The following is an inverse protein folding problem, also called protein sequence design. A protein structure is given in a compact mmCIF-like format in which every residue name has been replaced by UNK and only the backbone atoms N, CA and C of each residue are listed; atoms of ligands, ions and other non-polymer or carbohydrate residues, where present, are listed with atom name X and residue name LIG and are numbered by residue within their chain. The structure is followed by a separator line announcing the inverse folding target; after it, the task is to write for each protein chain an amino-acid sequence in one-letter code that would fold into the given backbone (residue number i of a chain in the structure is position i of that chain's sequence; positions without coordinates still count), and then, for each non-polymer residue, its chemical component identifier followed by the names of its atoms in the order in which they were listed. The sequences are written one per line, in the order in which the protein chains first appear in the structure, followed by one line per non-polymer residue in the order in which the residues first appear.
data_IF_341675608032
#
_entry.id   IF_341675608032
#
_cell.length_a   1.000
_cell.length_b   1.000
_cell.length_c   1.000
_cell.angle_alpha   90.00
_cell.angle_beta   90.00
_cell.angle_gamma   90.00
#
_symmetry.space_group_name_H-M   'P 1'
#
loop_
_entity.id
_entity.type
_entity.pdbx_description
1 polymer ?
#
# COMPACT_ATOMS: atom_id res chain seq x y z
N UNK A 1 -23.02 17.31 -20.53
CA UNK A 1 -23.00 16.07 -21.03
C UNK A 1 -24.57 15.40 -21.80
N UNK A 2 -24.36 15.23 -22.69
CA UNK A 2 -25.90 14.35 -23.01
C UNK A 2 -26.06 13.17 -22.84
N UNK A 3 -27.10 12.68 -23.07
CA UNK A 3 -27.42 11.13 -21.96
C UNK A 3 -26.68 9.89 -22.66
N UNK A 4 -26.22 10.25 -24.01
CA UNK A 4 -25.13 8.97 -24.58
C UNK A 4 -23.95 9.30 -24.02
N UNK A 5 -23.50 10.72 -23.83
CA UNK A 5 -22.12 10.55 -23.14
C UNK A 5 -22.15 10.39 -21.49
N UNK A 6 -23.14 10.65 -20.79
CA UNK A 6 -23.55 10.01 -19.34
C UNK A 6 -23.49 8.34 -19.48
N UNK A 7 -24.22 7.62 -20.08
CA UNK A 7 -23.98 6.15 -20.54
C UNK A 7 -22.88 6.08 -20.77
N UNK A 8 -21.98 6.43 -21.79
CA UNK A 8 -20.63 5.97 -22.22
C UNK A 8 -19.71 5.68 -20.63
N UNK A 9 -19.56 7.32 -20.22
CA UNK A 9 -19.22 7.12 -18.84
C UNK A 9 -19.12 6.23 -18.32
N UNK A 10 -20.85 5.82 -17.51
CA UNK A 10 -20.81 4.60 -16.90
C UNK A 10 -20.98 3.13 -17.08
N UNK A 11 -20.50 3.00 -18.69
CA UNK A 11 -19.90 2.11 -19.35
C UNK A 11 -18.79 1.67 -18.94
N UNK A 12 -17.84 2.91 -19.36
CA UNK A 12 -16.69 3.03 -19.03
C UNK A 12 -16.55 2.23 -17.48
N UNK A 13 -17.00 2.72 -16.24
CA UNK A 13 -16.64 2.97 -15.49
C UNK A 13 -17.27 1.23 -14.63
N UNK A 14 -18.30 0.89 -15.32
CA UNK A 14 -18.48 -0.70 -15.32
C UNK A 14 -17.26 -1.23 -15.49
N UNK A 15 -16.54 -0.83 -17.10
CA UNK A 15 -16.10 -2.03 -17.52
C UNK A 15 -14.47 -2.16 -16.80
N UNK A 16 -14.28 -1.13 -16.30
CA UNK A 16 -13.17 -0.97 -15.37
C UNK A 16 -12.06 -2.38 -14.74
N UNK A 17 -12.79 -3.06 -14.22
CA UNK A 17 -12.32 -4.89 -13.95
C UNK A 17 -11.66 -5.37 -15.03
N UNK A 18 -11.95 -4.87 -16.28
CA UNK A 18 -11.37 -5.54 -17.21
C UNK A 18 -10.00 -5.47 -17.43
N UNK A 19 -9.77 -4.04 -17.41
CA UNK A 19 -8.70 -3.42 -17.93
C UNK A 19 -7.81 -3.66 -16.57
N UNK A 20 -7.66 -3.91 -15.34
CA UNK A 20 -7.63 -4.01 -14.29
C UNK A 20 -6.94 -4.96 -14.91
N UNK A 21 -7.82 -6.56 -15.37
CA UNK A 21 -6.97 -7.77 -15.21
C UNK A 21 -6.05 -7.78 -16.39
N UNK A 22 -6.17 -7.24 -17.49
CA UNK A 22 -6.00 -7.15 -18.86
C UNK A 22 -4.43 -6.78 -18.28
N UNK A 23 -3.96 -5.47 -17.65
CA UNK A 23 -2.78 -5.06 -17.29
C UNK A 23 -2.19 -5.75 -16.20
N UNK A 24 -3.70 -6.54 -15.38
CA UNK A 24 -2.37 -7.40 -14.42
C UNK A 24 -2.08 -8.74 -15.25
N UNK A 25 -1.97 -9.15 -16.29
CA UNK A 25 -1.88 -10.73 -17.14
C UNK A 25 -0.42 -10.23 -17.90
N UNK A 26 -0.54 -9.16 -18.34
CA UNK A 26 0.96 -8.67 -18.99
C UNK A 26 1.66 -8.37 -17.81
N UNK A 27 1.48 -7.72 -17.01
CA UNK A 27 2.74 -7.33 -15.54
C UNK A 27 3.13 -8.65 -14.68
N UNK A 28 2.42 -9.70 -14.91
CA UNK A 28 2.72 -10.88 -14.34
C UNK A 28 3.13 -11.78 -15.02
N UNK A 29 3.24 -11.83 -16.26
CA UNK A 29 3.68 -12.60 -17.76
C UNK A 29 5.39 -11.62 -17.58
N UNK A 30 5.26 -10.80 -17.18
CA UNK A 30 6.28 -9.96 -17.31
C UNK A 30 6.96 -8.95 -18.65
N UNK A 31 6.10 -8.81 -19.32
CA UNK A 31 6.09 -8.43 -20.63
C UNK A 31 6.80 -6.98 -20.67
N UNK A 32 6.21 -5.76 -19.74
CA UNK A 32 6.95 -5.25 -19.62
C UNK A 32 8.34 -4.82 -19.24
N UNK A 33 8.91 -5.66 -18.85
CA UNK A 33 10.19 -5.99 -18.65
C UNK A 33 11.32 -6.74 -19.28
N UNK A 34 10.37 -7.79 -20.28
CA UNK A 34 10.99 -8.38 -21.40
C UNK A 34 11.10 -7.46 -22.59
N UNK A 35 10.28 -6.12 -22.55
CA UNK A 35 10.66 -5.09 -23.32
C UNK A 35 11.40 -3.91 -23.54
N UNK A 36 12.44 -4.00 -22.35
CA UNK A 36 13.56 -3.06 -21.82
C UNK A 36 14.38 -3.10 -22.61
N UNK A 37 14.96 -3.81 -23.67
CA UNK A 37 15.66 -4.06 -24.47
C UNK A 37 15.52 -3.61 -26.01
N UNK A 38 13.88 -3.39 -26.01
CA UNK A 38 13.45 -3.47 -27.50
C UNK A 38 12.28 -3.92 -27.53
N UNK A 39 11.78 -3.32 -28.92
CA UNK A 39 10.32 -3.82 -29.30
C UNK A 39 10.63 -5.34 -29.51
N UNK A 40 9.66 -6.33 -29.38
CA UNK A 40 9.64 -7.60 -29.60
C UNK A 40 7.99 -8.19 -30.01
N UNK A 41 8.02 -8.52 -31.73
CA UNK A 41 6.65 -9.86 -31.48
C UNK A 41 5.79 -10.33 -30.53
N UNK A 42 4.53 -10.50 -30.58
CA UNK A 42 3.94 -10.98 -29.74
C UNK A 42 4.13 -12.67 -29.44
N UNK A 43 4.75 -13.15 -30.82
CA UNK A 43 5.22 -14.44 -30.94
C UNK A 43 6.32 -14.94 -30.06
N UNK A 44 7.45 -14.00 -30.11
CA UNK A 44 8.50 -13.71 -29.06
C UNK A 44 8.22 -13.90 -27.83
N UNK A 45 7.46 -12.57 -27.62
CA UNK A 45 7.03 -12.83 -25.83
C UNK A 45 6.18 -13.96 -25.73
N UNK A 46 4.83 -14.44 -25.93
CA UNK A 46 4.35 -15.49 -25.93
C UNK A 46 5.36 -16.91 -25.72
N UNK A 47 6.22 -16.98 -26.65
CA UNK A 47 7.66 -18.08 -26.29
C UNK A 47 8.21 -18.00 -25.24
N UNK A 48 8.63 -16.56 -24.45
CA UNK A 48 9.54 -16.51 -23.85
C UNK A 48 8.47 -16.23 -21.98
N UNK A 49 7.44 -16.57 -22.28
CA UNK A 49 6.64 -16.45 -21.22
C UNK A 49 5.10 -17.65 -20.93
N UNK A 50 5.59 -18.55 -22.17
CA UNK A 50 4.89 -19.91 -22.06
C UNK A 50 3.29 -19.62 -22.53
N UNK A 51 2.97 -18.34 -23.01
CA UNK A 51 1.29 -18.00 -23.65
C UNK A 51 0.97 -18.26 -24.63
N UNK A 52 -0.07 -18.75 -24.92
CA UNK A 52 -1.01 -18.72 -26.20
C UNK A 52 -0.71 -17.33 -27.41
N UNK A 53 0.11 -17.33 -28.11
CA UNK A 53 0.42 -16.16 -29.16
C UNK A 53 -0.61 -15.10 -29.79
N UNK A 54 -1.76 -16.01 -29.91
CA UNK A 54 -3.05 -15.08 -30.51
C UNK A 54 -3.83 -15.02 -29.27
N UNK A 55 -4.18 -14.98 -28.37
CA UNK A 55 -4.66 -14.82 -26.73
C UNK A 55 -3.87 -13.53 -26.31
N UNK A 56 -2.67 -13.58 -26.10
CA UNK A 56 -1.61 -12.18 -25.47
C UNK A 56 -1.74 -10.93 -26.91
N UNK A 57 -1.87 -11.94 -28.17
CA UNK A 57 -2.06 -10.21 -28.92
C UNK A 57 -3.64 -9.68 -28.85
N UNK A 58 -4.14 -10.76 -28.64
CA UNK A 58 -5.46 -9.65 -28.66
C UNK A 58 -5.44 -8.61 -27.02
N UNK A 59 -4.90 -9.31 -25.62
CA UNK A 59 -4.27 -8.74 -24.65
C UNK A 59 -3.22 -6.87 -25.30
N UNK A 60 -2.27 -7.50 -25.81
CA UNK A 60 -1.72 -6.11 -25.89
C UNK A 60 -2.13 -5.38 -26.96
N UNK A 61 -3.02 -5.33 -28.04
CA UNK A 61 -3.82 -4.63 -28.54
C UNK A 61 -5.15 -4.09 -27.54
N UNK A 62 -5.25 -4.36 -26.99
CA UNK A 62 -6.28 -3.59 -26.12
C UNK A 62 -5.28 -2.35 -25.26
N UNK A 63 -4.54 -3.07 -24.86
CA UNK A 63 -3.01 -2.68 -24.18
C UNK A 63 -3.01 -1.35 -24.71
N UNK A 64 -2.12 -1.33 -25.90
CA UNK A 64 -2.22 -0.73 -26.92
C UNK A 64 -3.51 0.42 -26.98
N UNK A 65 -4.31 0.36 -27.70
CA UNK A 65 -5.17 0.99 -27.18
C UNK A 65 -5.76 1.98 -25.98
N UNK A 66 -5.20 1.51 -24.97
CA UNK A 66 -5.04 2.13 -23.58
C UNK A 66 -3.60 3.29 -23.24
N UNK A 67 -3.30 3.01 -24.00
CA UNK A 67 -1.74 3.58 -24.45
C UNK A 67 -0.70 2.99 -23.35
N UNK A 68 -0.54 1.81 -23.05
CA UNK A 68 0.46 1.46 -22.74
C UNK A 68 1.64 0.77 -23.13
N UNK A 69 0.93 0.65 -24.73
CA UNK A 69 2.10 -0.29 -25.80
C UNK A 69 1.77 0.50 -26.94
N UNK A 70 2.40 0.45 -27.49
CA UNK A 70 2.71 0.88 -29.22
C UNK A 70 3.07 -0.42 -29.90
N UNK A 71 2.30 -0.73 -31.14
CA UNK A 71 2.23 -1.45 -32.15
C UNK A 71 2.94 -1.20 -33.13
N UNK A 72 4.28 -1.89 -34.10
CA UNK A 72 4.79 -1.59 -35.24
C UNK A 72 4.73 -2.29 -36.09
N UNK A 73 5.49 -2.41 -37.29
CA UNK A 73 5.70 -3.40 -38.09
C UNK A 73 5.62 -4.73 -37.70
N UNK A 74 5.48 -5.77 -38.24
CA UNK A 74 5.64 -6.96 -37.94
C UNK A 74 4.96 -7.54 -36.38
N UNK A 75 3.84 -6.77 -36.40
CA UNK A 75 3.35 -6.59 -34.68
C UNK A 75 4.33 -6.65 -33.00
N UNK A 76 5.09 -5.97 -33.63
CA UNK A 76 6.22 -6.28 -32.78
C UNK A 76 5.68 -4.71 -31.47
N UNK A 77 5.45 -4.96 -30.43
CA UNK A 77 5.10 -4.18 -29.41
C UNK A 77 6.18 -3.57 -28.04
N UNK A 78 6.08 -2.36 -28.36
CA UNK A 78 7.12 -1.58 -27.39
C UNK A 78 6.53 -0.43 -26.30
N UNK A 79 6.95 -0.90 -24.96
CA UNK A 79 6.42 0.06 -23.87
C UNK A 79 6.23 1.40 -24.09
N UNK A 80 5.08 2.08 -23.59
CA UNK A 80 5.21 3.68 -23.78
C UNK A 80 5.79 4.08 -22.43
N UNK A 81 5.89 5.54 -21.89
CA UNK A 81 6.26 6.02 -20.52
C UNK A 81 5.22 5.33 -19.74
N UNK A 82 3.73 5.43 -19.95
CA UNK A 82 2.86 4.99 -19.38
C UNK A 82 3.12 3.27 -18.82
N UNK A 83 3.23 2.05 -19.95
CA UNK A 83 3.95 0.94 -19.95
C UNK A 83 5.29 0.77 -19.15
N UNK A 84 5.89 1.99 -19.16
CA UNK A 84 7.11 1.62 -18.49
C UNK A 84 7.01 1.91 -16.98
N UNK A 85 5.84 2.46 -16.34
CA UNK A 85 5.82 2.42 -14.44
C UNK A 85 5.52 1.19 -14.47
N UNK A 86 4.92 -0.45 -15.04
CA UNK A 86 4.82 -1.79 -15.00
C UNK A 86 6.06 -2.74 -15.07
N UNK A 87 7.26 -1.88 -15.22
CA UNK A 87 8.63 -2.30 -15.34
C UNK A 87 8.92 -3.24 -13.68
N UNK A 88 10.06 -3.65 -13.47
CA UNK A 88 10.50 -4.32 -11.97
C UNK A 88 11.49 -2.86 -12.11
N UNK A 89 12.12 -2.25 -10.66
CA UNK A 89 13.36 -1.47 -10.52
C UNK A 89 13.32 -0.24 -10.80
N UNK A 90 12.11 0.54 -11.73
CA UNK A 90 12.14 1.57 -12.15
C UNK A 90 11.54 2.61 -11.14
N UNK A 91 11.71 3.73 -10.73
CA UNK A 91 11.56 5.50 -10.39
C UNK A 91 10.09 5.12 -10.31
N UNK A 92 9.04 5.36 -9.88
CA UNK A 92 7.65 5.09 -9.59
C UNK A 92 6.81 4.15 -10.15
N UNK A 93 7.70 3.22 -9.96
CA UNK A 93 6.86 1.52 -10.46
C UNK A 93 5.94 1.93 -9.84
N UNK A 94 4.81 0.67 -10.85
CA UNK A 94 3.68 0.69 -9.84
C UNK A 94 3.00 -1.27 -10.38
N UNK A 95 4.39 -2.02 -10.57
CA UNK A 95 4.28 -3.06 -10.91
C UNK A 95 3.90 -4.19 -9.87
N UNK A 96 4.00 -3.85 -8.45
CA UNK A 96 3.46 -4.70 -7.12
C UNK A 96 2.22 -4.24 -7.16
N UNK A 97 1.61 -2.65 -7.01
CA UNK A 97 0.46 -2.70 -6.94
C UNK A 97 -0.36 -3.15 -8.03
N UNK A 98 0.17 -3.51 -9.13
CA UNK A 98 -0.51 -4.14 -10.22
C UNK A 98 -0.89 -5.56 -9.48
N UNK A 99 0.48 -5.92 -9.39
CA UNK A 99 0.21 -7.25 -8.98
C UNK A 99 -0.79 -7.38 -8.04
N UNK A 100 -0.78 -6.61 -6.83
CA UNK A 100 -1.92 -6.68 -5.89
C UNK A 100 -3.35 -6.45 -6.12
N UNK A 101 -3.73 -5.77 -7.01
CA UNK A 101 -4.95 -5.33 -6.79
C UNK A 101 -5.63 -6.68 -8.44
N UNK A 102 -4.80 -7.19 -8.77
CA UNK A 102 -5.38 -8.11 -10.29
C UNK A 102 -4.96 -9.23 -9.37
N UNK A 103 -4.84 -9.83 -8.21
CA UNK A 103 -4.46 -10.97 -7.77
C UNK A 103 -5.67 -11.54 -6.92
N UNK A 104 -5.94 -12.79 -6.79
CA UNK A 104 -7.09 -13.67 -7.18
C UNK A 104 -7.90 -13.35 -5.93
N UNK A 105 -7.21 -13.49 -4.51
CA UNK A 105 -7.97 -13.17 -3.21
C UNK A 105 -8.77 -11.95 -2.96
N UNK A 106 -8.26 -10.96 -3.62
CA UNK A 106 -8.43 -9.17 -3.59
C UNK A 106 -9.51 -9.53 -4.66
N UNK A 107 -9.90 -9.83 -5.44
CA UNK A 107 -11.43 -9.81 -6.21
C UNK A 107 -12.05 -10.79 -5.96
N UNK A 108 -11.80 -11.86 -4.92
CA UNK A 108 -12.85 -12.32 -4.33
C UNK A 108 -13.67 -11.16 -3.21
N UNK A 109 -12.84 -11.32 -2.39
CA UNK A 109 -13.22 -10.23 -1.04
C UNK A 109 -14.18 -8.96 -2.43
N UNK A 110 -13.35 -8.21 -3.09
CA UNK A 110 -14.56 -7.25 -3.61
C UNK A 110 -15.61 -8.01 -4.20
N UNK A 111 -15.48 -8.94 -4.85
CA UNK A 111 -16.97 -9.31 -5.49
C UNK A 111 -17.75 -9.65 -4.28
N UNK A 112 -17.48 -9.84 -3.69
CA UNK A 112 -18.21 -10.14 -1.96
C UNK A 112 -18.74 -8.73 -1.09
N UNK A 113 -18.39 -7.79 -1.98
CA UNK A 113 -18.33 -6.26 -0.97
C UNK A 113 -19.87 -5.76 -1.09
N UNK A 114 -21.18 -6.45 -1.56
CA UNK A 114 -22.65 -6.52 -0.84
C UNK A 114 -22.65 -7.22 0.33
N UNK A 115 -21.94 -7.92 0.75
CA UNK A 115 -22.20 -8.66 2.13
C UNK A 115 -21.73 -7.31 3.04
N UNK A 116 -20.41 -7.17 2.78
CA UNK A 116 -19.69 -5.97 3.86
C UNK A 116 -21.22 -4.62 4.56
N UNK A 117 -20.93 -4.42 2.79
CA UNK A 117 -22.28 -3.09 2.89
C UNK A 117 -23.92 -3.63 3.43
N UNK A 118 -24.18 -4.55 3.45
CA UNK A 118 -25.04 -5.40 4.49
C UNK A 118 -25.06 -5.59 5.52
N UNK A 119 -24.12 -6.26 6.16
CA UNK A 119 -23.63 -6.13 7.44
C UNK A 119 -22.83 -5.57 8.49
N UNK A 120 -22.29 -4.71 8.05
CA UNK A 120 -20.74 -4.25 8.37
C UNK A 120 -20.01 -5.09 8.64
N UNK A 121 -19.72 -5.92 8.08
CA UNK A 121 -18.89 -7.04 8.54
C UNK A 121 -17.35 -7.55 6.93
N UNK A 122 -16.34 -6.97 7.40
CA UNK A 122 -15.56 -7.36 5.76
C UNK A 122 -15.68 -8.44 5.53
N UNK A 123 -15.61 -8.62 4.11
CA UNK A 123 -16.08 -9.82 3.44
C UNK A 123 -14.83 -10.77 3.55
N UNK A 124 -13.61 -10.53 4.06
CA UNK A 124 -12.46 -11.24 3.76
C UNK A 124 -12.82 -12.45 4.62
N UNK A 125 -13.16 -12.39 6.09
CA UNK A 125 -13.50 -13.58 6.51
C UNK A 125 -14.58 -14.45 5.92
N UNK A 126 -15.53 -13.64 5.50
CA UNK A 126 -16.88 -14.17 4.89
C UNK A 126 -16.69 -14.76 3.93
N UNK A 127 -15.61 -14.94 2.74
CA UNK A 127 -14.94 -15.56 1.99
C UNK A 127 -14.13 -16.56 2.03
N UNK A 128 -13.20 -16.75 3.24
CA UNK A 128 -11.70 -17.67 3.45
C UNK A 128 -11.96 -18.07 4.81
N UNK A 129 -12.98 -17.67 5.66
CA UNK A 129 -12.99 -18.03 6.97
C UNK A 129 -11.65 -17.72 7.66
N UNK A 130 -10.92 -16.95 7.40
CA UNK A 130 -10.04 -16.39 8.42
C UNK A 130 -9.74 -15.22 8.35
N UNK A 131 -8.84 -14.39 9.07
CA UNK A 131 -8.61 -12.87 8.83
C UNK A 131 -7.75 -12.62 7.49
N UNK A 132 -7.04 -11.36 7.62
CA UNK A 132 -5.88 -11.17 6.52
C UNK A 132 -4.72 -11.79 6.82
N UNK A 133 -4.48 -11.71 7.34
CA UNK A 133 -2.82 -11.83 8.48
C UNK A 133 -2.84 -13.17 8.62
N UNK A 134 -4.29 -14.49 9.20
CA UNK A 134 -4.29 -15.91 8.99
C UNK A 134 -4.14 -16.01 7.55
N UNK A 135 -4.68 -16.15 6.87
CA UNK A 135 -4.55 -16.06 5.32
C UNK A 135 -3.46 -16.29 4.66
N UNK A 136 -2.47 -14.88 5.16
CA UNK A 136 -1.49 -14.50 4.34
C UNK A 136 -0.30 -15.32 5.00
N UNK A 137 -0.37 -15.70 6.13
CA UNK A 137 0.35 -16.93 7.24
C UNK A 137 0.41 -18.30 6.78
N UNK A 138 -0.94 -18.52 5.84
CA UNK A 138 -1.03 -19.76 5.24
C UNK A 138 -0.75 -19.99 3.57
N UNK A 139 -0.80 -19.09 3.25
CA UNK A 139 -0.25 -18.70 1.42
C UNK A 139 0.95 -17.79 1.42
N UNK A 140 1.82 -18.20 1.23
CA UNK A 140 2.80 -17.60 1.17
C UNK A 140 3.39 -16.61 -0.13
N UNK A 141 2.77 -17.27 -0.98
CA UNK A 141 2.40 -16.48 -2.28
C UNK A 141 1.92 -15.31 -2.15
N UNK A 142 0.41 -15.18 -2.05
CA UNK A 142 -0.25 -14.62 -1.46
C UNK A 142 0.10 -13.41 -0.53
N UNK A 143 0.88 -13.82 0.78
CA UNK A 143 1.59 -12.91 1.69
C UNK A 143 3.02 -12.19 0.81
N UNK A 144 3.85 -12.82 -0.39
CA UNK A 144 4.87 -12.59 -1.22
C UNK A 144 4.57 -11.16 -2.12
N UNK A 145 3.61 -11.27 -2.97
CA UNK A 145 2.52 -10.28 -3.10
C UNK A 145 2.17 -9.24 -2.76
N UNK A 146 1.66 -9.53 -1.31
CA UNK A 146 1.01 -7.87 -0.32
C UNK A 146 2.33 -7.53 0.17
N UNK A 147 3.80 -8.16 0.62
CA UNK A 147 4.18 -7.22 1.74
C UNK A 147 5.02 -6.70 -0.14
N UNK A 148 5.40 -7.15 -0.78
CA UNK A 148 6.16 -6.42 -2.21
C UNK A 148 4.99 -4.98 -2.86
N UNK A 149 4.13 -5.03 -2.86
CA UNK A 149 2.91 -4.41 -2.66
C UNK A 149 3.41 -2.73 -1.56
N UNK A 150 2.99 -3.68 -0.22
CA UNK A 150 3.24 -2.54 0.89
C UNK A 150 5.09 -1.95 0.49
N UNK A 151 6.02 -3.07 0.44
CA UNK A 151 7.26 -2.01 0.01
C UNK A 151 6.94 -1.01 -0.81
N UNK A 152 7.05 -1.42 -1.85
CA UNK A 152 6.88 -0.49 -3.36
C UNK A 152 5.89 0.57 -2.82
N UNK A 153 4.86 0.77 -2.16
CA UNK A 153 4.12 1.94 -1.88
C UNK A 153 4.68 2.59 -0.87
N UNK A 154 5.37 2.38 0.45
CA UNK A 154 6.03 3.08 1.36
C UNK A 154 7.43 3.57 0.66
N UNK A 155 7.93 2.90 -0.34
CA UNK A 155 9.35 3.01 -0.64
C UNK A 155 8.72 4.65 -1.75
N UNK A 156 7.67 4.46 -2.42
CA UNK A 156 7.21 5.59 -3.35
C UNK A 156 6.57 7.13 -2.13
N UNK A 157 6.64 6.32 -1.10
CA UNK A 157 6.06 7.38 -0.21
C UNK A 157 6.58 8.08 0.55
N UNK A 158 7.57 7.32 1.42
CA UNK A 158 9.07 7.59 2.27
C UNK A 158 9.17 9.14 2.22
N UNK A 159 9.70 9.79 0.63
CA UNK A 159 10.41 10.57 0.75
C UNK A 159 9.60 12.27 0.97
N UNK A 160 8.38 11.76 0.57
CA UNK A 160 7.24 12.96 0.63
C UNK A 160 6.96 13.00 2.50
N UNK A 161 6.87 11.50 3.22
CA UNK A 161 6.65 11.68 4.31
C UNK A 161 7.73 12.31 5.07
N UNK A 162 9.05 12.19 4.33
CA UNK A 162 10.26 12.56 5.24
C UNK A 162 10.80 14.04 4.86
N UNK A 163 10.01 14.78 3.92
CA UNK A 163 9.88 16.29 3.74
C UNK A 163 8.95 16.50 4.39
N UNK A 164 7.47 15.98 4.76
CA UNK A 164 6.30 16.94 5.16
C UNK A 164 7.07 17.28 6.58
N UNK A 165 7.87 16.28 7.58
CA UNK A 165 7.39 16.21 9.41
C UNK A 165 9.72 16.61 9.19
N UNK A 166 9.87 17.32 10.04
CA UNK A 166 11.00 17.52 10.93
C UNK A 166 11.18 16.91 12.17
N UNK A 167 12.01 15.66 11.62
CA UNK A 167 12.45 14.50 12.42
C UNK A 167 13.51 14.74 13.69
N UNK A 168 14.58 16.40 12.57
CA UNK A 168 15.67 16.87 13.16
C UNK A 168 15.39 17.06 14.99
N UNK A 169 13.98 17.01 15.30
CA UNK A 169 13.55 17.84 17.06
C UNK A 169 13.42 16.24 17.72
N UNK A 170 13.79 15.40 17.08
CA UNK A 170 13.19 13.74 17.98
C UNK A 170 14.51 13.07 18.37
N UNK A 171 15.51 12.56 19.21
CA UNK A 171 16.24 11.75 19.42
C UNK A 171 16.10 10.06 18.71
N UNK A 172 14.54 9.65 19.24
CA UNK A 172 14.51 8.58 19.81
C UNK A 172 12.81 8.26 18.31
N UNK A 173 12.90 7.43 17.90
CA UNK A 173 11.85 6.61 17.31
C UNK A 173 11.37 5.50 17.39
N UNK A 174 10.08 5.18 17.59
CA UNK A 174 9.16 3.87 17.32
C UNK A 174 8.43 3.87 16.42
N UNK A 175 9.11 2.84 15.01
CA UNK A 175 8.06 2.76 13.68
C UNK A 175 6.69 1.35 14.67
N UNK A 176 5.59 1.67 15.03
CA UNK A 176 4.85 0.74 15.41
C UNK A 176 3.96 0.50 14.11
N UNK A 177 4.17 -0.77 13.75
CA UNK A 177 3.85 -1.69 12.85
C UNK A 177 4.90 -1.53 11.18
N UNK A 178 5.74 -1.14 11.91
CA UNK A 178 6.89 -0.26 10.31
C UNK A 178 6.74 -1.25 9.51
N UNK A 179 6.22 -2.69 9.86
CA UNK A 179 6.35 -3.83 8.67
C UNK A 179 8.54 -4.05 8.38
N UNK A 180 8.98 -4.56 7.06
CA UNK A 180 9.97 -4.75 7.33
C UNK A 180 11.05 -3.71 7.05
N UNK A 181 10.20 -2.17 7.77
CA UNK A 181 11.65 -1.18 8.13
C UNK A 181 11.45 -0.40 7.15
N UNK A 182 10.97 0.06 5.72
CA UNK A 182 11.38 1.01 4.50
C UNK A 182 10.88 1.68 5.17
N UNK A 183 9.86 3.08 6.07
CA UNK A 183 9.73 4.21 6.16
C UNK A 183 10.90 4.58 6.85
N UNK A 184 11.18 4.05 8.43
CA UNK A 184 11.75 4.17 9.44
C UNK A 184 13.79 4.08 8.85
N UNK A 185 13.77 3.11 7.66
CA UNK A 185 15.60 3.48 7.08
C UNK A 185 15.07 4.62 6.70
N UNK A 186 14.78 5.28 5.47
CA UNK A 186 14.16 6.31 4.61
C UNK A 186 14.36 7.26 5.76
N UNK A 187 13.76 7.81 6.91
CA UNK A 187 13.87 8.23 7.88
C UNK A 187 15.39 8.56 8.74
N UNK A 188 15.73 7.22 8.97
CA UNK A 188 17.41 7.30 9.67
C UNK A 188 18.27 7.65 8.97
N UNK A 189 18.51 7.57 7.26
CA UNK A 189 19.37 7.84 6.37
C UNK A 189 19.31 9.24 6.42
N UNK A 190 17.86 9.97 6.69
CA UNK A 190 18.21 11.46 5.96
C UNK A 190 18.35 12.44 7.67
N UNK A 191 18.19 11.31 8.94
CA UNK A 191 18.71 11.96 10.19
C UNK A 191 19.71 11.14 10.95
N UNK A 192 20.74 11.58 10.40
CA UNK A 192 22.06 10.45 10.84
C UNK A 192 22.35 10.49 12.34
N UNK A 193 21.61 11.79 13.43
CA UNK A 193 21.25 11.08 14.56
C UNK A 193 20.15 10.85 15.21
N UNK A 194 19.57 10.02 14.77
CA UNK A 194 17.80 9.77 14.87
C UNK A 194 18.81 8.20 15.34
N UNK A 195 17.86 7.54 16.55
CA UNK A 195 17.74 6.02 16.45
C UNK A 195 16.76 5.94 16.44
N UNK A 196 16.08 4.42 15.68
CA UNK A 196 15.16 3.99 15.83
C UNK A 196 14.46 2.87 16.21
N UNK A 197 13.36 2.41 16.86
CA UNK A 197 12.93 1.09 16.80
C UNK A 197 11.38 0.58 15.58
N UNK A 198 11.87 -0.56 15.27
CA UNK A 198 11.23 -1.12 14.22
C UNK A 198 10.60 -2.16 15.10
N UNK A 199 9.30 -1.64 15.42
CA UNK A 199 8.45 -2.53 16.38
C UNK A 199 7.15 -2.99 15.16
N UNK A 200 6.93 -4.55 15.00
CA UNK A 200 6.07 -5.11 14.23
C UNK A 200 6.16 -6.74 14.90
N UNK A 201 4.61 -7.77 14.08
CA UNK A 201 5.10 -9.40 14.87
C UNK A 201 6.28 -9.42 14.66
N UNK A 202 6.35 -10.55 15.16
CA UNK A 202 7.59 -11.15 15.32
C UNK A 202 8.40 -11.96 14.02
N UNK A 203 7.63 -12.45 13.38
CA UNK A 203 7.08 -13.15 11.97
C UNK A 203 8.05 -11.89 10.42
N UNK A 204 7.56 -10.68 10.96
CA UNK A 204 7.33 -10.13 10.05
C UNK A 204 8.64 -9.26 10.12
N UNK A 205 8.96 -8.68 11.42
CA UNK A 205 10.39 -7.97 11.59
C UNK A 205 11.43 -9.07 11.42
N UNK A 206 11.49 -10.23 11.54
CA UNK A 206 12.43 -11.07 10.80
C UNK A 206 13.04 -11.27 9.49
N UNK A 207 12.32 -10.41 8.36
CA UNK A 207 12.45 -9.91 7.11
C UNK A 207 13.27 -8.59 7.26
N UNK A 208 13.37 -8.30 8.51
CA UNK A 208 13.87 -6.92 8.19
C UNK A 208 15.09 -6.52 7.86
N UNK A 209 16.19 -7.07 8.01
CA UNK A 209 17.91 -7.08 8.25
C UNK A 209 18.20 -6.47 6.94
N UNK A 210 17.92 -7.38 5.65
CA UNK A 210 18.74 -7.43 4.66
C UNK A 210 18.05 -5.94 3.67
N UNK A 211 17.43 -5.30 4.10
CA UNK A 211 16.87 -3.83 4.12
C UNK A 211 17.33 -2.90 4.80
N UNK A 212 17.67 -3.39 5.91
CA UNK A 212 18.02 -2.25 7.10
C UNK A 212 19.74 -2.35 7.14
N UNK A 213 20.53 -3.18 6.21
CA UNK A 213 21.74 -3.31 5.94
C UNK A 213 21.90 -2.57 4.84
N UNK A 214 21.36 -2.92 3.76
CA UNK A 214 21.70 -2.16 2.74
C UNK A 214 20.84 -0.58 2.73
N UNK A 215 20.03 -0.04 3.63
CA UNK A 215 20.40 1.47 4.11
C UNK A 215 21.38 1.79 4.56
N UNK A 216 22.29 1.13 5.26
CA UNK A 216 23.77 1.11 6.44
C UNK A 216 23.00 2.07 7.27
N UNK A 217 21.81 1.61 8.25
CA UNK A 217 20.74 1.86 9.45
C UNK A 217 21.13 0.79 10.41
N UNK A 218 21.29 0.03 10.45
CA UNK A 218 21.46 -1.15 11.46
C UNK A 218 22.09 -0.76 12.71
N UNK A 219 23.10 0.12 13.01
CA UNK A 219 23.76 0.16 14.65
C UNK A 219 23.10 1.26 14.85
N UNK A 220 21.74 2.13 14.10
CA UNK A 220 21.03 3.06 15.18
C UNK A 220 19.34 2.45 14.89
N UNK A 221 18.90 1.28 14.41
CA UNK A 221 18.02 0.62 14.16
C UNK A 221 17.54 -0.47 15.02
N UNK A 222 16.97 -0.48 16.61
CA UNK A 222 16.36 -1.72 16.89
C UNK A 222 15.59 -2.02 16.38
N UNK A 223 15.18 -3.63 16.52
CA UNK A 223 14.54 -4.64 15.43
C UNK A 223 13.89 -5.30 16.70
N UNK A 224 12.55 -5.19 17.26
CA UNK A 224 12.06 -5.60 18.20
C UNK A 224 10.20 -6.38 17.73
N UNK A 225 10.29 -7.59 17.89
CA UNK A 225 9.05 -8.24 17.38
C UNK A 225 8.45 -8.37 18.65
N UNK A 226 6.99 -7.83 18.46
CA UNK A 226 5.52 -8.12 19.74
C UNK A 226 4.35 -7.55 18.80
N UNK A 227 3.56 -7.71 20.28
CA UNK A 227 1.81 -7.33 19.93
C UNK A 227 1.51 -5.79 20.37
N UNK A 228 1.35 -5.31 18.95
CA UNK A 228 1.42 -3.22 19.31
C UNK A 228 0.10 -3.57 20.57
N UNK A 229 -0.97 -4.31 20.36
CA UNK A 229 -2.32 -4.28 21.09
C UNK A 229 -2.01 -4.58 22.48
N UNK A 230 -0.88 -5.59 23.06
CA UNK A 230 -0.63 -5.96 24.24
C UNK A 230 0.42 -5.17 24.78
N UNK A 231 1.63 -4.84 24.11
CA UNK A 231 2.78 -3.45 24.44
C UNK A 231 3.71 -3.16 23.55
N UNK A 232 3.81 -1.87 23.29
CA UNK A 232 4.40 -1.24 22.54
C UNK A 232 6.05 -0.82 22.99
N UNK A 233 7.21 -0.78 23.00
CA UNK A 233 8.48 -0.65 23.42
C UNK A 233 8.68 0.84 24.37
N UNK A 234 9.00 0.74 25.28
CA UNK A 234 8.77 2.39 26.54
C UNK A 234 9.94 3.32 25.98
N UNK A 235 9.78 4.03 27.00
CA UNK A 235 10.74 5.23 26.83
C UNK A 235 11.07 5.69 25.90
N UNK A 236 10.37 6.33 24.30
CA UNK A 236 11.36 6.66 23.38
C UNK A 236 10.03 8.00 23.33
N UNK A 237 10.86 8.93 22.46
CA UNK A 237 10.11 10.30 22.57
C UNK A 237 9.05 10.22 21.02
N UNK A 238 9.07 9.86 20.17
CA UNK A 238 7.85 9.89 19.33
C UNK A 238 8.05 8.06 18.59
N UNK A 239 6.53 8.17 18.49
CA UNK A 239 5.92 7.19 17.76
C UNK A 239 5.15 7.52 16.50
N UNK A 240 5.69 6.01 15.63
CA UNK A 240 5.21 6.61 14.23
C UNK A 240 3.91 5.45 14.04
N UNK A 241 2.90 6.02 13.51
CA UNK A 241 1.94 4.99 12.81
C UNK A 241 1.66 5.64 11.98
N UNK A 242 2.36 4.24 10.56
CA UNK A 242 2.08 4.54 9.13
C UNK A 242 0.77 3.83 8.70
N UNK A 243 -0.20 3.90 8.05
CA UNK A 243 -1.11 3.28 7.50
C UNK A 243 -1.00 1.71 8.39
N UNK A 244 -1.74 2.44 10.19
CA UNK A 244 -1.57 0.99 11.50
C UNK A 244 -2.70 1.04 11.31
N UNK A 245 -3.93 2.50 11.76
CA UNK A 245 -5.01 2.80 12.45
C UNK A 245 -6.27 2.75 11.36
N UNK A 246 -5.56 2.64 9.88
CA UNK A 246 -7.22 2.58 9.42
C UNK A 246 -7.37 1.14 8.97
N UNK A 247 -6.71 0.13 9.62
CA UNK A 247 -6.40 -1.45 9.32
C UNK A 247 -8.03 -1.64 10.44
N UNK A 248 -8.24 -0.59 11.71
CA UNK A 248 -8.97 -1.18 12.94
C UNK A 248 -10.30 -0.21 13.09
N UNK A 249 -11.23 -0.94 13.49
CA UNK A 249 -12.20 0.39 14.23
C UNK A 249 -11.57 1.40 14.88
N UNK A 250 -13.11 1.48 15.50
CA UNK A 250 -12.44 3.01 17.01
C UNK A 250 -11.87 2.14 18.19
N UNK A 251 -12.95 1.28 18.29
CA UNK A 251 -12.03 0.55 19.81
C UNK A 251 -10.92 -0.09 19.79
N UNK A 252 -10.19 -0.43 18.92
CA UNK A 252 -9.05 -1.19 18.20
C UNK A 252 -7.96 -0.09 18.11
N UNK A 253 -8.42 1.01 17.35
CA UNK A 253 -7.23 2.06 17.07
C UNK A 253 -7.28 3.15 18.41
N UNK A 254 -8.16 2.92 19.42
CA UNK A 254 -8.04 3.95 20.71
C UNK A 254 -6.80 2.86 21.45
N UNK A 255 -7.22 1.83 21.24
CA UNK A 255 -6.24 0.99 22.34
C UNK A 255 -4.82 0.81 21.61
N UNK A 256 -4.71 1.12 20.78
CA UNK A 256 -3.44 0.79 19.90
C UNK A 256 -2.28 2.55 20.48
N UNK A 257 -3.24 3.26 20.00
CA UNK A 257 -2.94 4.96 20.73
C UNK A 257 -2.95 5.02 22.13
N UNK A 258 -3.44 4.45 22.99
CA UNK A 258 -3.44 4.33 24.57
C UNK A 258 -2.00 3.64 24.51
N UNK A 259 -1.97 2.62 24.31
CA UNK A 259 -0.13 1.91 24.41
C UNK A 259 0.85 2.55 23.76
N UNK A 260 0.54 3.35 22.78
CA UNK A 260 1.65 4.09 22.28
C UNK A 260 1.74 5.37 23.91
N UNK A 261 0.20 6.21 23.83
CA UNK A 261 1.05 7.00 24.89
C UNK A 261 1.21 6.67 26.42
N UNK A 262 1.29 5.49 26.75
CA UNK A 262 1.49 4.71 27.87
C UNK A 262 3.17 4.63 28.16
N UNK A 263 3.46 4.40 26.77
CA UNK A 263 5.02 3.99 26.97
C UNK A 263 6.01 5.19 26.63
N UNK A 264 4.88 5.86 26.15
CA UNK A 264 5.92 7.53 25.96
C UNK A 264 6.33 8.08 26.87
N UNK A 265 7.59 9.24 26.24
CA UNK A 265 8.30 9.71 27.46
C UNK A 265 7.23 11.17 27.67
N UNK A 266 7.49 11.36 28.73
CA UNK A 266 6.21 12.54 29.28
C UNK A 266 6.27 13.72 28.21
N UNK A 267 7.21 14.06 27.29
CA UNK A 267 6.96 14.97 26.92
C UNK A 267 6.77 14.48 25.22
N UNK A 268 6.81 12.99 24.67
CA UNK A 268 6.38 12.35 23.66
C UNK A 268 5.46 12.70 22.74
N UNK A 269 5.28 12.05 21.69
CA UNK A 269 4.35 12.24 20.50
C UNK A 269 4.46 11.11 19.68
N UNK A 270 2.95 11.11 18.81
CA UNK A 270 2.46 9.87 18.28
C UNK A 270 2.27 10.77 16.93
N UNK A 271 2.97 10.19 16.00
CA UNK A 271 2.76 10.60 14.32
C UNK A 271 1.98 9.80 13.85
N UNK A 272 0.65 9.73 13.55
CA UNK A 272 0.19 9.44 12.38
C UNK A 272 0.22 10.00 10.87
N UNK A 273 0.23 8.83 10.05
CA UNK A 273 0.44 8.59 8.42
C UNK A 273 -0.40 8.06 7.85
N UNK A 274 -1.41 8.93 7.47
CA UNK A 274 -2.66 8.24 7.05
C UNK A 274 -3.38 8.93 5.80
N UNK A 275 -4.47 8.01 5.27
CA UNK A 275 -5.19 8.57 4.13
C UNK A 275 -6.46 9.37 5.08
N UNK A 276 -6.58 10.21 4.73
CA UNK A 276 -7.44 11.05 5.50
C UNK A 276 -8.60 11.88 4.59
N UNK A 277 -10.02 11.76 4.85
CA UNK A 277 -10.73 12.39 4.48
C UNK A 277 -11.09 13.58 4.49
N UNK A 278 -11.11 14.29 3.90
CA UNK A 278 -10.33 16.30 3.91
C UNK A 278 -12.36 16.71 3.79
N UNK A 279 -12.69 16.86 4.94
CA UNK A 279 -14.23 17.11 4.84
C UNK A 279 -14.59 18.76 4.36
N UNK A 280 -13.42 19.66 3.79
CA UNK A 280 -13.11 21.13 3.36
C UNK A 280 -13.22 21.41 1.90
N UNK A 281 -12.73 19.99 1.46
CA UNK A 281 -12.21 19.70 0.10
C UNK A 281 -13.15 19.29 -0.74
N UNK A 282 -13.24 18.65 -2.15
CA UNK A 282 -13.74 17.83 -2.86
C UNK A 282 -13.26 16.54 -2.53
N UNK A 283 -14.25 15.87 -2.67
CA UNK A 283 -13.86 13.99 -1.92
C UNK A 283 -13.18 13.86 -3.46
N UNK A 284 -11.99 13.12 -2.74
CA UNK A 284 -10.58 12.64 -3.55
C UNK A 284 -11.12 11.06 -3.93
N UNK A 285 -11.12 10.24 -4.97
CA UNK A 285 -11.38 8.96 -5.13
C UNK A 285 -10.46 7.99 -4.62
N UNK A 286 -9.31 8.41 -4.73
CA UNK A 286 -8.25 7.26 -3.91
C UNK A 286 -8.47 7.24 -2.36
N UNK A 287 -8.85 8.27 -2.07
CA UNK A 287 -9.12 8.15 -0.28
C UNK A 287 -10.13 7.72 -0.01
N UNK A 288 -11.00 7.56 -1.01
CA UNK A 288 -12.40 7.02 -0.60
C UNK A 288 -12.44 5.34 -0.73
N UNK A 289 -11.62 5.30 -2.30
CA UNK A 289 -11.28 3.63 -2.67
C UNK A 289 -10.91 2.83 -1.25
N UNK A 290 -9.57 3.91 -0.80
CA UNK A 290 -9.11 3.56 0.69
C UNK A 290 -10.01 2.62 1.68
N UNK A 291 -10.89 3.52 1.51
CA UNK A 291 -12.11 3.94 2.83
C UNK A 291 -12.96 2.53 2.86
N UNK A 292 -13.34 2.16 1.35
CA UNK A 292 -14.13 1.15 0.52
C UNK A 292 -13.17 0.00 0.87
N UNK A 293 -11.84 0.26 0.97
CA UNK A 293 -11.24 -1.16 0.75
C UNK A 293 -11.06 -1.62 2.40
N UNK A 294 -10.92 -0.82 3.17
CA UNK A 294 -10.74 -0.90 4.31
C UNK A 294 -12.47 -2.04 5.23
N UNK A 295 -12.82 -0.92 4.67
CA UNK A 295 -14.77 -1.65 4.75
C UNK A 295 -14.39 -3.44 4.57
N UNK A 296 -14.16 -3.79 3.31
CA UNK A 296 -13.72 -4.99 2.81
C UNK A 296 -12.77 -5.68 3.09
N UNK A 297 -11.60 -5.56 3.38
CA UNK A 297 -10.52 -6.29 3.27
C UNK A 297 -10.42 -6.24 5.19
N UNK A 298 -10.40 -5.10 6.20
CA UNK A 298 -9.97 -5.38 7.58
C UNK A 298 -11.17 -4.87 8.38
N UNK A 299 -11.97 -4.50 7.90
CA UNK A 299 -13.67 -3.80 9.12
C UNK A 299 -13.09 -2.59 9.61
N UNK A 300 -11.66 -1.85 9.10
CA UNK A 300 -11.04 -0.41 9.53
C UNK A 300 -11.69 0.67 8.66
N UNK A 301 -11.56 1.60 8.85
CA UNK A 301 -12.22 2.96 7.86
C UNK A 301 -10.98 3.59 7.65
N UNK A 302 -10.69 4.49 6.75
CA UNK A 302 -10.03 6.35 6.54
C UNK A 302 -11.08 7.42 7.36
N UNK A 303 -10.07 7.97 8.34
CA UNK A 303 -11.31 9.28 9.32
C UNK A 303 -11.07 10.59 8.37
N UNK A 304 -11.88 11.16 9.15
CA UNK A 304 -11.80 12.72 8.90
C UNK A 304 -10.63 13.08 9.85
N UNK A 305 -10.40 14.58 9.79
CA UNK A 305 -9.42 15.10 10.43
C UNK A 305 -9.95 14.97 12.05
N UNK A 306 -11.35 15.51 11.61
CA UNK A 306 -12.48 15.87 13.10
C UNK A 306 -12.27 14.11 14.02
N UNK A 307 -12.73 12.96 13.58
CA UNK A 307 -12.13 11.78 14.09
C UNK A 307 -10.70 11.18 14.24
N UNK A 308 -9.79 12.18 13.49
CA UNK A 308 -8.36 11.65 14.46
C UNK A 308 -8.02 12.17 15.33
N UNK A 309 -8.97 13.69 15.89
CA UNK A 309 -9.23 14.39 16.98
C UNK A 309 -9.80 13.30 18.07
N UNK A 310 -9.21 12.54 19.07
CA UNK A 310 -9.56 11.64 19.97
C UNK A 310 -9.50 12.46 21.08
N UNK A 311 -11.23 12.63 21.49
CA UNK A 311 -11.53 13.14 23.13
C UNK A 311 -11.20 12.24 24.04
N UNK A 312 -10.19 11.71 24.34
CA UNK A 312 -9.80 10.33 25.33
C UNK A 312 -10.00 11.47 26.64
N UNK A 313 -9.86 10.85 27.89
CA UNK A 313 -9.69 11.60 29.29
C UNK A 313 -8.60 12.28 29.63
N UNK A 314 -7.16 12.18 28.52
CA UNK A 314 -6.34 12.93 28.49
C UNK A 314 -5.91 13.42 27.17
N UNK A 315 -6.44 13.89 26.39
CA UNK A 315 -6.49 14.22 25.39
C UNK A 315 -4.92 14.39 24.35
N UNK A 316 -4.69 13.16 23.82
CA UNK A 316 -3.88 14.11 23.09
C UNK A 316 -4.45 15.22 22.27
N UNK A 317 -3.82 16.28 22.65
CA UNK A 317 -3.84 17.63 21.80
C UNK A 317 -3.63 17.28 20.12
N UNK A 318 -4.98 17.43 19.24
CA UNK A 318 -3.87 17.67 17.72
C UNK A 318 -2.96 18.56 17.52
N UNK A 319 -2.18 17.97 17.12
CA UNK A 319 -0.77 18.35 16.65
C UNK A 319 -1.42 19.36 14.73
N UNK A 320 -0.42 20.41 14.31
CA UNK A 320 -0.88 20.43 12.46
C UNK A 320 -0.92 19.95 12.02
N UNK A 321 -2.04 19.24 11.34
CA UNK A 321 -2.13 18.45 9.99
C UNK A 321 -1.51 18.61 9.16
N UNK A 322 -0.30 18.09 8.49
CA UNK A 322 0.43 18.09 7.19
C UNK A 322 0.07 17.29 6.29
N UNK A 323 -1.06 17.49 5.47
CA UNK A 323 -1.10 16.78 3.70
C UNK A 323 0.08 16.97 3.11
N UNK A 324 0.24 15.85 2.32
CA UNK A 324 1.58 15.44 1.66
C UNK A 324 1.01 15.99 0.09
N UNK A 325 1.69 16.23 -0.71
CA UNK A 325 1.75 16.81 -1.94
C UNK A 325 1.27 15.68 -2.80
N UNK A 326 0.44 15.64 -3.59
CA UNK A 326 -0.14 14.51 -4.99
C UNK A 326 0.65 14.25 -5.44
#
# INVERSE_FOLDING_TARGET
MNDLQLQDELWRLVQGFKMTQAIYVVTRLGIPDLLKEGPRSHEELAQETHAHAPSLYRVLRLLTALGLFTEGEAHRFAVTPMGALLQTGVAGSMHNMVLRFGYTDFWQVWGALLYSVQTGQPSWEHVFGLSPWQYRAQNPEAAAVFDAFMAESIANLAPAIVAAYDFSTTSSLVDVGGGRGQLLASILQTYQTLHGVLFDLPHVVAEASPLLERAEVTERCQVIGGDAFKAVPADYETYLLSRVIHDWDDEHAVTLLTRCQQAMQPQGKVLLVEYMILTDRALEVPVLESDVNMLVAMGGKERTDAECCWPGPDALTAGPSTVLPD
#
